data_IF_887688177682
#
_entry.id   IF_887688177682
#
_cell.length_a   1.000
_cell.length_b   1.000
_cell.length_c   1.000
_cell.angle_alpha   90.00
_cell.angle_beta   90.00
_cell.angle_gamma   90.00
#
_symmetry.space_group_name_H-M   'P 1'
#
loop_
_entity.id
_entity.type
_entity.pdbx_description
1 polymer ?
#
# COMPACT_ATOMS: atom_id res chain seq x y z
N UNK A 1 6.95 22.99 -24.76
CA UNK A 1 6.25 21.81 -24.91
C UNK A 1 4.77 22.10 -24.43
N UNK A 2 3.76 21.76 -24.66
CA UNK A 2 2.49 21.98 -24.07
C UNK A 2 2.55 20.99 -22.92
N UNK A 3 1.49 21.65 -21.65
CA UNK A 3 1.46 20.88 -20.57
C UNK A 3 1.00 19.63 -20.66
N UNK A 4 -0.08 18.96 -21.68
CA UNK A 4 -0.81 18.14 -22.13
C UNK A 4 0.40 17.00 -21.98
N UNK A 5 0.97 17.51 -23.45
CA UNK A 5 2.24 16.84 -23.49
C UNK A 5 3.07 15.62 -22.53
N UNK A 6 3.26 17.00 -21.26
CA UNK A 6 4.31 16.67 -20.19
C UNK A 6 3.30 15.28 -19.54
N UNK A 7 2.34 15.77 -19.18
CA UNK A 7 1.45 14.46 -18.52
C UNK A 7 1.27 13.89 -18.94
N UNK A 8 0.99 13.22 -20.80
CA UNK A 8 1.21 12.07 -21.06
C UNK A 8 2.45 11.43 -21.40
N UNK A 9 3.17 12.36 -21.26
CA UNK A 9 5.09 11.52 -21.40
C UNK A 9 4.93 10.46 -19.40
N UNK A 10 4.35 11.12 -18.38
CA UNK A 10 4.50 11.43 -17.01
C UNK A 10 4.28 9.27 -16.65
N UNK A 11 2.61 9.85 -17.74
CA UNK A 11 1.84 8.83 -17.53
C UNK A 11 2.33 7.22 -18.39
N UNK A 12 2.50 7.46 -19.32
CA UNK A 12 3.55 6.38 -19.70
C UNK A 12 4.57 5.78 -19.39
N UNK A 13 5.50 6.72 -18.68
CA UNK A 13 6.50 6.05 -17.63
C UNK A 13 6.11 5.55 -16.69
N UNK A 14 4.94 6.14 -15.95
CA UNK A 14 4.13 5.47 -14.47
C UNK A 14 4.03 3.93 -15.09
N UNK A 15 3.05 3.45 -16.20
CA UNK A 15 2.80 2.39 -16.72
C UNK A 15 4.00 1.48 -17.37
N UNK A 16 4.69 2.08 -17.53
CA UNK A 16 5.70 1.20 -18.09
C UNK A 16 6.75 0.64 -16.88
N UNK A 17 6.88 1.80 -15.89
CA UNK A 17 7.21 1.15 -14.25
C UNK A 17 6.72 -0.14 -13.70
N UNK A 18 4.93 0.51 -13.78
CA UNK A 18 3.95 -0.47 -13.40
C UNK A 18 4.80 -2.37 -14.00
N UNK A 19 4.13 -2.61 -15.01
CA UNK A 19 4.50 -3.56 -15.79
C UNK A 19 5.91 -3.82 -15.09
N UNK A 20 7.14 -3.75 -14.78
CA UNK A 20 8.48 -4.15 -14.66
C UNK A 20 8.11 -4.28 -13.38
N UNK A 21 7.80 -3.22 -12.51
CA UNK A 21 7.26 -3.95 -10.97
C UNK A 21 6.52 -5.16 -10.80
N UNK A 22 5.09 -5.28 -11.42
CA UNK A 22 4.31 -5.80 -11.06
C UNK A 22 5.17 -7.54 -11.80
N UNK A 23 5.69 -7.89 -12.52
CA UNK A 23 5.92 -8.65 -13.33
C UNK A 23 4.56 -8.18 -14.62
N UNK A 24 3.72 -7.61 -14.56
CA UNK A 24 2.17 -8.07 -15.27
C UNK A 24 2.63 -7.54 -16.99
N UNK A 25 2.05 -8.53 -17.49
CA UNK A 25 1.95 -8.30 -19.29
C UNK A 25 1.14 -6.94 -19.51
N UNK A 26 1.59 -6.65 -20.60
CA UNK A 26 1.16 -4.80 -21.47
C UNK A 26 0.29 -5.32 -22.06
N UNK A 27 -0.90 -6.26 -21.44
CA UNK A 27 -2.08 -6.13 -21.99
C UNK A 27 -3.40 -5.06 -21.45
N UNK A 28 -4.71 -5.26 -21.73
CA UNK A 28 -5.61 -4.24 -21.23
C UNK A 28 -6.25 -4.88 -20.20
N UNK A 29 -5.88 -6.64 -20.02
CA UNK A 29 -6.28 -7.27 -18.41
C UNK A 29 -5.50 -6.59 -17.30
N UNK A 30 -4.04 -6.44 -17.62
CA UNK A 30 -3.07 -5.83 -16.70
C UNK A 30 -3.06 -4.40 -16.30
N UNK A 31 -3.71 -3.94 -17.14
CA UNK A 31 -3.58 -2.76 -17.12
C UNK A 31 -5.19 -2.36 -16.22
N UNK A 32 -5.97 -2.81 -16.36
CA UNK A 32 -7.19 -2.69 -15.91
C UNK A 32 -7.24 -3.26 -13.82
N UNK A 33 -6.39 -4.35 -14.14
CA UNK A 33 -5.82 -5.46 -12.78
C UNK A 33 -5.25 -3.59 -12.22
N UNK A 34 -3.62 -3.14 -12.62
CA UNK A 34 -3.16 -2.11 -12.18
C UNK A 34 -3.88 -1.03 -11.48
N UNK A 35 -5.12 -0.10 -12.21
CA UNK A 35 -5.94 0.60 -12.12
C UNK A 35 -6.63 0.50 -10.79
N UNK A 36 -7.35 -0.69 -10.58
CA UNK A 36 -7.95 -1.28 -9.25
C UNK A 36 -7.62 -1.51 -8.25
N UNK A 37 -6.06 -1.70 -8.19
CA UNK A 37 -5.14 -2.18 -7.26
C UNK A 37 -4.48 -0.60 -6.30
N UNK A 38 -4.04 0.50 -7.90
CA UNK A 38 -4.32 1.74 -7.52
C UNK A 38 -5.17 2.47 -6.81
N UNK A 39 -6.25 2.13 -7.54
CA UNK A 39 -7.37 2.58 -6.86
C UNK A 39 -7.91 2.48 -4.97
N UNK A 40 -7.40 1.01 -4.92
CA UNK A 40 -7.36 -0.01 -3.23
C UNK A 40 -6.40 0.73 -2.76
N UNK A 41 -4.99 1.61 -3.32
CA UNK A 41 -3.77 1.67 -2.02
C UNK A 41 -4.43 3.05 -2.07
N UNK A 42 -4.88 4.22 -3.12
CA UNK A 42 -5.16 5.34 -2.63
C UNK A 42 -6.17 5.54 -1.51
N UNK A 43 -7.63 4.39 -1.53
CA UNK A 43 -8.25 4.23 -0.89
C UNK A 43 -7.61 4.23 0.44
N UNK A 44 -6.48 3.08 1.18
CA UNK A 44 -5.70 3.00 2.24
C UNK A 44 -5.20 3.91 2.71
N UNK A 45 -4.40 4.67 1.92
CA UNK A 45 -3.41 5.77 2.12
C UNK A 45 -4.40 7.03 2.37
N UNK A 46 -5.56 6.55 2.27
CA UNK A 46 -6.92 8.13 2.71
C UNK A 46 -7.32 7.50 4.43
N UNK A 47 -7.35 6.21 4.11
CA UNK A 47 -8.15 5.38 5.33
C UNK A 47 -7.33 6.19 6.42
N UNK A 48 -7.88 6.87 7.97
CA UNK A 48 -7.31 6.59 9.10
C UNK A 48 -7.02 5.42 9.72
N UNK A 49 -5.52 5.01 9.64
CA UNK A 49 -5.81 3.95 10.50
C UNK A 49 -5.57 4.25 11.98
N UNK A 50 -7.00 3.32 11.81
CA UNK A 50 -7.67 3.52 13.25
C UNK A 50 -6.63 3.37 14.20
N UNK A 51 -7.04 3.92 15.48
CA UNK A 51 -6.14 4.23 16.41
C UNK A 51 -4.99 3.56 16.92
N UNK A 52 -3.67 3.47 17.10
CA UNK A 52 -2.26 2.61 17.24
C UNK A 52 -3.60 1.47 18.64
N UNK A 53 -3.62 0.23 18.51
CA UNK A 53 -4.02 -0.26 19.68
C UNK A 53 -3.32 -0.17 20.59
N UNK A 54 -3.19 -0.19 22.17
CA UNK A 54 -2.25 0.01 23.09
C UNK A 54 -1.34 -1.43 22.79
N UNK A 55 -0.12 -2.10 23.03
CA UNK A 55 0.06 -3.42 22.82
C UNK A 55 -0.25 -3.99 23.85
N UNK A 56 -1.16 -4.95 23.86
CA UNK A 56 -1.70 -5.78 24.50
C UNK A 56 -0.38 -6.56 25.58
N UNK A 57 0.01 -6.02 26.72
CA UNK A 57 1.13 -6.67 27.20
C UNK A 57 0.84 -7.86 27.68
N UNK A 58 1.06 -9.14 27.65
CA UNK A 58 0.43 -9.45 28.79
C UNK A 58 0.63 -9.44 30.50
N UNK A 59 -0.07 -9.21 31.44
CA UNK A 59 -0.14 -8.69 32.61
C UNK A 59 1.24 -9.91 33.41
N UNK A 60 2.15 -9.63 33.43
CA UNK A 60 3.31 -11.03 33.99
C UNK A 60 2.81 -10.88 35.59
N UNK A 61 1.52 -11.77 35.89
CA UNK A 61 1.42 -12.16 36.78
C UNK A 61 2.46 -12.51 37.96
N UNK A 62 3.27 -11.43 38.61
CA UNK A 62 4.18 -11.84 39.72
C UNK A 62 3.25 -13.33 40.76
N UNK A 63 4.14 -14.01 40.38
CA UNK A 63 3.99 -15.53 41.17
C UNK A 63 4.35 -14.80 42.61
N UNK A 64 4.23 -14.18 43.53
CA UNK A 64 4.73 -13.96 44.74
C UNK A 64 5.08 -15.77 45.13
N UNK A 65 5.96 -16.44 44.36
CA UNK A 65 6.84 -17.17 45.30
C UNK A 65 7.14 -17.11 46.27
N UNK A 66 6.91 -17.66 47.39
CA UNK A 66 7.02 -17.22 49.04
C UNK A 66 8.77 -17.75 49.11
N UNK A 67 8.92 -16.59 50.14
CA UNK A 67 9.59 -17.10 51.29
C UNK A 67 9.90 -16.55 51.92
N UNK A 68 9.60 -17.70 53.02
CA UNK A 68 9.27 -17.97 54.70
C UNK A 68 8.32 -17.94 55.70
#
# INVERSE_FOLDING_TARGET
MMPQEKEREVAERIEAAAHALFGLPRDERSRRAAAEMAGMLAQLDAAPLGKEEEPIMPAHRREEGGTR
#
